data_IF_721188074924
#
_entry.id   IF_721188074924
#
_cell.length_a   1.000
_cell.length_b   1.000
_cell.length_c   1.000
_cell.angle_alpha   90.00
_cell.angle_beta   90.00
_cell.angle_gamma   90.00
#
_symmetry.space_group_name_H-M   'P 1'
#
loop_
_entity.id
_entity.type
_entity.pdbx_description
1 polymer ?
#
# COMPACT_ATOMS: atom_id res chain seq x y z
N UNK A 1 1.21 2.14 17.15
CA UNK A 1 1.54 1.87 15.81
C UNK A 1 2.74 1.69 15.66
N UNK A 2 3.49 1.38 16.81
CA UNK A 2 4.68 0.74 17.00
C UNK A 2 5.13 -0.43 16.35
N UNK A 3 6.18 -1.32 15.95
CA UNK A 3 6.19 -2.11 15.30
C UNK A 3 5.33 -3.01 14.12
N UNK A 4 4.51 -2.23 13.62
CA UNK A 4 3.45 -2.50 12.82
C UNK A 4 4.53 -2.36 10.94
N UNK A 5 4.37 -3.39 10.20
CA UNK A 5 5.28 -3.89 9.30
C UNK A 5 4.46 -2.78 7.57
N UNK A 6 4.69 -1.90 7.31
CA UNK A 6 4.32 -1.66 6.17
C UNK A 6 5.66 -1.42 4.63
N UNK A 7 4.77 -1.83 4.40
CA UNK A 7 5.39 -2.22 2.89
C UNK A 7 4.63 -0.83 1.84
N UNK A 8 5.81 0.08 1.10
CA UNK A 8 5.65 0.84 0.11
C UNK A 8 5.96 0.71 -1.26
N UNK A 9 5.09 0.29 -2.21
CA UNK A 9 5.17 -0.25 -3.27
C UNK A 9 4.99 1.12 -4.76
N UNK A 10 5.97 1.85 -4.97
CA UNK A 10 6.33 2.63 -6.21
C UNK A 10 7.02 3.01 -6.33
N UNK A 11 7.08 3.09 -7.76
CA UNK A 11 8.37 2.82 -9.33
C UNK A 11 8.99 4.70 -8.84
N UNK A 12 8.22 5.70 -8.78
CA UNK A 12 8.65 6.90 -8.49
C UNK A 12 9.27 6.91 -7.49
N UNK A 13 10.42 7.47 -7.59
CA UNK A 13 11.65 7.34 -6.89
C UNK A 13 11.22 8.66 -5.32
N UNK A 14 10.85 9.89 -6.19
CA UNK A 14 10.58 10.51 -5.07
C UNK A 14 8.71 10.72 -4.36
N UNK A 15 8.20 10.00 -5.45
CA UNK A 15 6.86 9.82 -4.89
C UNK A 15 7.08 8.77 -3.59
N UNK A 16 7.84 7.87 -3.61
CA UNK A 16 7.88 6.94 -2.54
C UNK A 16 8.31 7.43 -1.58
N UNK A 17 9.92 8.63 -1.76
CA UNK A 17 10.63 9.44 -0.63
C UNK A 17 9.54 10.21 0.51
N UNK A 18 8.98 10.49 -0.37
CA UNK A 18 7.39 11.54 0.41
C UNK A 18 6.58 10.25 1.17
N UNK A 19 6.14 9.44 0.40
CA UNK A 19 5.17 8.84 1.29
C UNK A 19 5.83 8.38 2.44
N UNK A 20 6.88 7.83 2.48
CA UNK A 20 7.93 7.11 3.57
C UNK A 20 7.99 8.01 4.53
N UNK A 21 9.03 9.40 4.22
CA UNK A 21 8.55 10.80 5.30
C UNK A 21 7.44 10.82 5.99
N UNK A 22 6.50 10.42 4.82
CA UNK A 22 5.04 10.77 6.15
C UNK A 22 4.80 10.04 7.28
N UNK A 23 4.95 8.56 6.38
CA UNK A 23 4.39 7.40 7.52
C UNK A 23 5.67 7.59 8.67
N UNK A 24 6.24 7.91 8.07
CA UNK A 24 7.41 8.16 9.97
C UNK A 24 7.00 9.12 10.77
N UNK A 25 6.35 10.24 9.85
CA UNK A 25 5.85 11.48 10.96
C UNK A 25 4.57 11.15 11.66
N UNK A 26 4.29 9.94 11.16
CA UNK A 26 2.58 9.16 11.62
C UNK A 26 3.05 8.15 12.88
N UNK A 27 4.57 7.82 12.72
CA UNK A 27 4.40 6.45 13.70
C UNK A 27 5.42 5.98 13.46
N UNK A 28 5.77 4.76 14.40
CA UNK A 28 7.45 4.00 14.62
C UNK A 28 6.93 2.72 13.73
N UNK A 29 6.43 2.59 12.61
CA UNK A 29 6.56 1.48 11.41
C UNK A 29 8.07 0.81 11.03
N UNK A 30 7.53 -0.09 10.87
CA UNK A 30 8.74 -0.80 9.98
C UNK A 30 8.55 -0.96 8.73
N UNK A 31 9.06 0.43 7.86
CA UNK A 31 8.72 0.58 6.39
C UNK A 31 9.72 -0.38 6.01
N UNK A 32 9.07 -0.83 4.61
CA UNK A 32 9.56 -1.66 3.71
C UNK A 32 9.56 -0.83 2.50
N UNK A 33 10.69 -1.33 0.96
CA UNK A 33 10.04 0.04 0.01
C UNK A 33 10.01 -1.63 -1.20
N UNK A 34 9.47 -1.17 -2.29
CA UNK A 34 9.46 -1.76 -3.44
C UNK A 34 9.29 -1.11 -5.18
N UNK A 35 9.99 -0.98 -6.01
CA UNK A 35 9.90 -0.49 -6.66
C UNK A 35 9.33 -0.87 -7.87
N UNK A 36 8.50 -2.42 -8.09
CA UNK A 36 7.20 -2.94 -8.59
C UNK A 36 6.64 -4.27 -8.22
N UNK A 37 5.57 -4.20 -8.76
CA UNK A 37 4.61 -5.43 -8.62
C UNK A 37 5.44 -7.02 -8.32
N UNK A 38 7.08 -7.31 -9.09
CA UNK A 38 7.62 -8.46 -8.34
C UNK A 38 8.08 -8.55 -7.45
N UNK A 39 8.76 -7.38 -6.86
CA UNK A 39 9.18 -6.80 -5.94
C UNK A 39 8.61 -7.16 -4.45
N UNK A 40 7.24 -6.67 -4.87
CA UNK A 40 6.11 -6.67 -3.53
C UNK A 40 5.77 -8.11 -3.28
N UNK A 41 5.70 -8.76 -4.55
CA UNK A 41 5.57 -10.11 -4.12
C UNK A 41 6.35 -11.21 -3.16
N UNK A 42 7.41 -11.16 -4.01
CA UNK A 42 8.96 -11.71 -3.27
C UNK A 42 9.23 -10.64 -1.72
N UNK A 43 8.76 -10.00 -1.12
CA UNK A 43 8.61 -9.04 -0.02
C UNK A 43 7.57 -9.95 0.65
N UNK A 44 6.43 -10.14 -0.12
CA UNK A 44 5.38 -10.65 0.69
C UNK A 44 5.21 -12.20 1.12
N UNK A 45 6.16 -12.88 0.25
CA UNK A 45 6.23 -14.22 -0.05
C UNK A 45 7.11 -14.87 1.31
N UNK A 46 8.04 -13.74 1.57
CA UNK A 46 9.51 -13.54 2.48
C UNK A 46 9.27 -13.27 3.85
N UNK A 47 8.24 -11.91 3.91
CA UNK A 47 7.61 -11.64 5.34
C UNK A 47 6.33 -11.35 4.84
N UNK A 48 5.18 -11.45 4.95
CA UNK A 48 4.23 -10.71 4.93
C UNK A 48 4.09 -9.38 5.76
N UNK A 49 3.74 -8.37 4.98
CA UNK A 49 3.74 -7.12 5.73
C UNK A 49 1.91 -6.70 6.64
N UNK A 50 1.96 -6.32 7.31
CA UNK A 50 0.37 -5.63 7.86
C UNK A 50 -0.02 -4.76 6.67
N UNK A 51 0.08 -4.22 6.60
CA UNK A 51 -0.41 -3.21 5.34
C UNK A 51 1.06 -2.92 3.93
N UNK A 52 0.32 -2.70 3.09
CA UNK A 52 0.83 -2.04 1.59
C UNK A 52 0.20 -1.19 1.29
N UNK A 53 0.97 -0.14 0.71
CA UNK A 53 0.38 0.82 -0.16
C UNK A 53 1.02 0.38 -1.47
N UNK A 54 0.01 0.23 -2.74
CA UNK A 54 0.06 0.02 -3.76
C UNK A 54 -0.26 0.63 -5.07
N UNK A 55 0.96 0.95 -5.23
CA UNK A 55 1.08 2.20 -6.89
C UNK A 55 0.31 1.34 -7.73
N UNK A 56 -0.74 1.63 -8.53
CA UNK A 56 -1.63 0.55 -9.51
C UNK A 56 -0.59 0.49 -11.02
N UNK A 57 -0.04 1.80 -11.07
CA UNK A 57 0.64 1.57 -12.31
C UNK A 57 2.42 1.92 -12.05
N UNK A 58 2.87 0.92 -12.83
CA UNK A 58 4.40 0.48 -12.52
C UNK A 58 4.31 -0.50 -13.76
N UNK A 59 5.85 -0.39 -14.18
CA UNK A 59 6.38 -1.27 -15.06
C UNK A 59 6.67 -2.61 -14.17
N UNK A 60 7.03 -3.55 -15.66
CA UNK A 60 6.81 -5.16 -15.32
C UNK A 60 5.89 -6.08 -14.39
N UNK A 61 5.01 -5.56 -13.29
CA UNK A 61 4.02 -6.21 -13.03
C UNK A 61 3.58 -5.01 -11.91
N UNK A 62 2.35 -4.36 -12.36
CA UNK A 62 1.17 -3.17 -11.73
C UNK A 62 0.77 -3.70 -10.92
N UNK A 63 0.31 -2.63 -10.29
CA UNK A 63 -0.24 -3.12 -8.94
C UNK A 63 -1.69 -3.56 -8.77
N UNK A 64 -2.44 -3.88 -10.08
CA UNK A 64 -3.57 -4.71 -10.31
C UNK A 64 -3.04 -6.08 -10.44
N UNK A 65 -2.25 -6.25 -10.68
CA UNK A 65 -1.72 -8.15 -10.95
C UNK A 65 -1.52 -8.35 -9.75
N UNK A 66 -0.32 -7.13 -9.08
CA UNK A 66 0.48 -7.73 -7.92
C UNK A 66 -0.88 -7.90 -6.78
N UNK A 67 -1.83 -7.36 -6.82
CA UNK A 67 -2.96 -7.15 -5.63
C UNK A 67 -3.50 -8.53 -5.75
N UNK A 68 -4.06 -8.96 -6.73
CA UNK A 68 -4.65 -10.32 -7.25
C UNK A 68 -3.89 -11.29 -7.01
N UNK A 69 -2.65 -11.49 -7.09
CA UNK A 69 -1.58 -12.25 -6.86
C UNK A 69 -1.47 -12.19 -4.97
N UNK A 70 -1.61 -11.05 -4.44
CA UNK A 70 -1.70 -11.42 -3.02
C UNK A 70 -2.65 -12.06 -2.61
N UNK A 71 -3.66 -11.70 -2.78
CA UNK A 71 -4.88 -12.38 -2.20
C UNK A 71 -4.74 -13.96 -2.63
N UNK A 72 -4.06 -14.59 -3.33
CA UNK A 72 -4.06 -15.91 -3.70
C UNK A 72 -2.90 -16.72 -3.23
N UNK A 73 -1.97 -15.72 -2.66
CA UNK A 73 -0.92 -16.34 -1.58
C UNK A 73 -1.66 -17.19 -0.05
N UNK A 74 -0.81 -17.63 0.35
CA UNK A 74 -1.31 -18.31 2.06
C UNK A 74 -1.39 -16.96 2.61
N UNK A 75 -2.04 -16.94 3.61
CA UNK A 75 -2.22 -15.48 4.24
C UNK A 75 -2.02 -14.20 3.66
N UNK A 76 -2.00 -14.14 2.62
CA UNK A 76 -2.69 -12.78 1.75
C UNK A 76 -3.63 -12.59 1.71
N UNK A 77 -4.96 -12.82 2.11
CA UNK A 77 -6.19 -12.22 2.76
C UNK A 77 -6.17 -11.62 3.78
N UNK A 78 -5.42 -11.82 4.40
CA UNK A 78 -5.21 -10.89 5.57
C UNK A 78 -4.37 -9.64 5.96
N UNK A 79 -3.59 -9.41 4.77
CA UNK A 79 -2.43 -8.06 4.11
C UNK A 79 -3.63 -7.17 3.66
N UNK A 80 -3.43 -5.65 4.38
CA UNK A 80 -4.09 -4.60 4.11
C UNK A 80 -3.54 -4.12 3.20
N UNK A 81 -4.52 -3.74 2.15
CA UNK A 81 -3.86 -2.99 1.03
C UNK A 81 -4.52 -1.83 0.60
N UNK A 82 -3.78 -0.46 0.27
CA UNK A 82 -4.00 0.56 0.30
C UNK A 82 -4.00 0.57 -1.09
N UNK A 83 -4.56 0.83 -1.97
CA UNK A 83 -4.28 1.53 -3.62
C UNK A 83 -3.55 2.67 -3.75
N UNK A 84 -2.70 3.12 -4.61
CA UNK A 84 -2.16 4.58 -5.01
C UNK A 84 -2.99 5.00 -6.05
N UNK A 85 -3.53 5.96 -6.45
CA UNK A 85 -3.81 6.11 -7.79
C UNK A 85 -3.40 7.29 -8.30
N UNK A 86 -3.05 7.87 -9.52
CA UNK A 86 -2.59 9.04 -10.18
C UNK A 86 -4.43 10.07 -10.20
N UNK A 87 -5.44 9.30 -10.55
CA UNK A 87 -6.24 9.97 -10.64
C UNK A 87 -7.35 9.64 -9.76
N UNK A 88 -7.96 10.33 -8.84
CA UNK A 88 -9.51 9.40 -8.29
C UNK A 88 -10.38 9.59 -9.40
N UNK A 89 -10.25 8.72 -10.67
CA UNK A 89 -11.34 8.73 -11.43
C UNK A 89 -12.39 8.00 -11.09
N UNK A 90 -13.59 8.21 -11.50
CA UNK A 90 -14.43 7.11 -11.79
C UNK A 90 -14.14 5.73 -12.02
N UNK A 91 -14.23 4.78 -11.26
CA UNK A 91 -14.21 3.48 -11.63
C UNK A 91 -12.91 2.52 -11.05
N UNK A 92 -12.16 3.21 -10.84
CA UNK A 92 -10.51 2.77 -10.35
C UNK A 92 -10.98 2.61 -8.99
N UNK A 93 -11.09 3.28 -8.41
CA UNK A 93 -11.38 2.92 -6.99
C UNK A 93 -12.43 1.82 -6.76
N UNK A 94 -13.58 1.56 -7.26
CA UNK A 94 -14.40 0.33 -7.62
C UNK A 94 -13.61 -0.46 -7.90
N UNK A 95 -13.07 -0.56 -9.04
CA UNK A 95 -12.15 -1.67 -10.21
C UNK A 95 -10.90 -2.25 -8.60
N UNK A 96 -10.15 -1.26 -8.06
CA UNK A 96 -9.46 -1.06 -7.07
C UNK A 96 -9.80 -1.96 -5.37
N UNK A 97 -11.40 -1.35 -4.84
CA UNK A 97 -12.10 -2.79 -4.22
C UNK A 97 -12.44 -3.84 -4.67
N UNK A 98 -12.59 -4.07 -5.96
CA UNK A 98 -13.03 -5.43 -6.22
C UNK A 98 -11.87 -6.35 -6.42
N UNK A 99 -10.81 -6.02 -6.69
CA UNK A 99 -9.76 -6.80 -6.63
C UNK A 99 -8.78 -7.66 -5.62
N UNK A 100 -9.61 -6.90 -4.26
CA UNK A 100 -9.13 -7.25 -3.41
C UNK A 100 -8.00 -6.06 -2.33
N UNK A 101 -8.38 -4.89 -2.38
CA UNK A 101 -7.40 -3.45 -2.05
C UNK A 101 -8.69 -3.29 -1.00
N UNK A 102 -8.25 -2.80 0.20
CA UNK A 102 -9.12 -2.45 1.08
C UNK A 102 -9.28 -1.15 1.42
N UNK A 103 -8.36 0.08 0.52
CA UNK A 103 -9.01 1.48 0.49
C UNK A 103 -8.02 1.55 -0.86
N UNK A 104 -7.82 3.12 -0.89
CA UNK A 104 -7.58 3.62 -1.41
C UNK A 104 -7.19 5.40 -1.55
N UNK A 105 -6.08 5.72 -2.31
CA UNK A 105 -5.36 7.16 -2.32
C UNK A 105 -5.08 7.64 -3.61
N UNK A 106 -5.58 8.88 -3.45
CA UNK A 106 -5.24 9.51 -4.63
C UNK A 106 -3.53 10.06 -4.65
N UNK A 107 -2.83 10.15 -5.73
CA UNK A 107 -1.52 10.66 -5.62
C UNK A 107 -1.59 11.67 -6.37
N UNK A 108 -0.68 12.83 -5.74
CA UNK A 108 0.09 12.72 -4.77
C UNK A 108 -0.87 12.78 -3.22
N UNK A 109 0.01 12.00 -2.46
CA UNK A 109 -0.11 11.83 -0.80
C UNK A 109 0.27 12.85 -0.09
N UNK A 110 -0.96 14.10 0.12
CA UNK A 110 -0.53 15.31 0.50
C UNK A 110 -1.13 15.24 2.21
N UNK A 111 -2.04 14.45 2.03
CA UNK A 111 -2.83 15.00 3.48
C UNK A 111 -2.67 13.64 5.02
N UNK A 112 -1.60 14.24 5.93
CA UNK A 112 -1.58 13.32 7.08
C UNK A 112 -2.56 12.71 7.22
N UNK A 113 -3.39 13.59 7.97
CA UNK A 113 -4.60 13.07 8.69
C UNK A 113 -5.65 12.31 7.77
N UNK A 114 -5.37 12.19 6.76
CA UNK A 114 -6.30 11.17 5.95
C UNK A 114 -5.23 9.70 6.03
N UNK A 115 -3.88 9.76 5.81
CA UNK A 115 -3.04 8.66 5.68
C UNK A 115 -3.62 7.69 7.46
N UNK A 116 -3.38 8.80 8.17
CA UNK A 116 -3.32 8.31 9.40
C UNK A 116 -4.80 8.02 9.76
N UNK A 117 -6.07 8.33 9.44
CA UNK A 117 -7.01 7.38 9.43
C UNK A 117 -7.57 6.48 9.28
N UNK A 118 -6.51 6.24 7.69
CA UNK A 118 -6.92 5.15 7.11
C UNK A 118 -6.27 3.92 7.84
N UNK A 119 -4.68 4.39 8.02
CA UNK A 119 -3.79 3.20 8.75
C UNK A 119 -4.87 2.67 10.19
N UNK A 120 -5.17 4.02 11.25
CA UNK A 120 -5.67 3.04 12.15
C UNK A 120 -6.58 2.34 11.90
N UNK A 121 -7.58 2.81 11.19
CA UNK A 121 -9.13 1.92 10.90
C UNK A 121 -8.50 0.48 10.39
N UNK A 122 -7.39 0.37 9.20
CA UNK A 122 -7.04 -1.16 8.49
C UNK A 122 -5.95 -2.09 10.03
N UNK A 123 -4.89 -1.13 10.41
CA UNK A 123 -4.51 -1.78 11.11
C UNK A 123 -5.21 -1.95 12.62
N UNK A 124 -6.35 -1.83 12.61
CA UNK A 124 -6.73 -1.93 13.89
C UNK A 124 -6.53 -1.23 15.30
N UNK A 125 -6.06 -0.10 15.21
CA UNK A 125 -5.28 0.52 16.31
C UNK A 125 -5.17 1.71 16.33
N UNK A 126 -5.99 2.43 17.69
CA UNK A 126 -5.88 3.97 17.83
C UNK A 126 -4.59 4.66 17.81
N UNK A 127 -4.35 5.54 17.44
CA UNK A 127 -3.30 6.52 17.39
C UNK A 127 -3.15 7.28 19.01
#
# INVERSE_FOLDING_TARGET
>A
MAGKKILVVEDNEDNRRILVYRLRKIGEFEIREATNGMEALEQVRRDPPHLIFMDLKMPIMDGWEATRRIREMAGGDTVRIIALTAQAMHGDEEKALAIGCDDYLAKPVVDPALVREKLERLLGVAA
#
